data_IF_311752161724
#
_entry.id   IF_311752161724
#
_cell.length_a   1.000
_cell.length_b   1.000
_cell.length_c   1.000
_cell.angle_alpha   90.00
_cell.angle_beta   90.00
_cell.angle_gamma   90.00
#
_symmetry.space_group_name_H-M   'P 1'
#
loop_
_entity.id
_entity.type
_entity.pdbx_description
1 polymer ?
#
# COMPACT_ATOMS: atom_id res chain seq x y z
N UNK A 1 -1.43 21.80 28.01
CA UNK A 1 -0.82 21.06 26.93
C UNK A 1 -0.79 19.55 28.03
N UNK A 2 -1.03 18.67 26.75
CA UNK A 2 -0.85 16.74 27.31
C UNK A 2 -0.20 16.52 26.24
N UNK A 3 1.06 15.70 26.61
CA UNK A 3 2.22 15.95 26.14
C UNK A 3 2.48 13.78 26.49
N UNK A 4 2.19 13.09 25.10
CA UNK A 4 2.50 11.66 25.10
C UNK A 4 3.74 11.39 24.03
N UNK A 5 4.52 10.25 24.39
CA UNK A 5 5.38 9.52 23.08
C UNK A 5 5.94 8.49 23.69
N UNK A 6 7.05 7.95 22.93
CA UNK A 6 7.43 6.71 23.04
C UNK A 6 9.39 6.52 23.77
N UNK A 7 10.06 7.77 22.99
CA UNK A 7 11.00 8.36 23.58
C UNK A 7 11.12 9.15 24.60
N UNK A 8 10.53 9.81 24.71
CA UNK A 8 10.36 11.53 25.43
C UNK A 8 9.88 10.28 27.00
N UNK A 9 10.55 9.99 27.79
CA UNK A 9 10.41 9.08 29.10
C UNK A 9 9.54 10.37 29.83
N UNK A 10 9.75 11.50 29.80
CA UNK A 10 8.91 13.12 30.63
C UNK A 10 7.76 13.86 30.01
N UNK A 11 7.28 12.73 28.83
CA UNK A 11 5.58 12.93 28.45
C UNK A 11 4.66 12.56 30.04
N UNK A 12 3.47 12.95 29.32
CA UNK A 12 2.51 12.74 30.48
C UNK A 12 2.29 11.52 30.40
N UNK A 13 2.07 11.00 29.33
CA UNK A 13 1.93 9.51 28.84
C UNK A 13 3.07 8.93 28.01
N UNK A 14 3.66 7.68 28.32
CA UNK A 14 4.72 7.13 27.95
C UNK A 14 4.39 5.65 27.96
N UNK A 15 4.89 5.69 26.21
CA UNK A 15 4.25 4.40 25.46
C UNK A 15 5.72 3.51 25.72
N UNK A 16 6.03 2.10 25.74
CA UNK A 16 6.55 1.17 25.78
C UNK A 16 5.98 0.07 24.81
N UNK A 17 6.78 -0.46 24.22
CA UNK A 17 6.66 -2.00 23.19
C UNK A 17 7.17 -2.72 23.74
N UNK A 18 6.13 -3.63 24.31
CA UNK A 18 7.18 -4.83 25.31
C UNK A 18 6.43 -5.88 24.65
N UNK A 19 5.94 -6.21 23.30
CA UNK A 19 6.00 -7.40 22.57
C UNK A 19 5.51 -6.71 21.09
N UNK A 20 6.28 -7.67 19.98
CA UNK A 20 5.77 -7.71 18.76
C UNK A 20 5.42 -8.73 17.77
N UNK A 21 4.11 -8.90 17.12
CA UNK A 21 3.91 -10.28 16.79
C UNK A 21 3.66 -10.12 15.41
N UNK A 22 3.57 -10.74 14.52
CA UNK A 22 3.10 -10.40 12.68
C UNK A 22 1.77 -9.94 12.81
N UNK A 23 1.21 -9.66 13.78
CA UNK A 23 -0.71 -8.90 13.67
C UNK A 23 -0.70 -7.97 14.53
N UNK A 24 -0.28 -8.43 15.61
CA UNK A 24 -0.61 -7.11 16.86
C UNK A 24 1.36 -6.36 17.84
N UNK A 25 0.57 -5.72 18.50
CA UNK A 25 1.63 -4.69 19.03
C UNK A 25 1.25 -5.20 20.80
N UNK A 26 1.99 -5.60 21.80
CA UNK A 26 1.67 -4.91 22.97
C UNK A 26 2.63 -3.81 23.32
N UNK A 27 1.83 -2.97 24.16
CA UNK A 27 2.51 -1.89 24.47
C UNK A 27 1.92 -1.42 25.93
N UNK A 28 2.93 -0.93 26.93
CA UNK A 28 2.74 -0.52 28.33
C UNK A 28 2.25 0.79 28.26
N UNK A 29 1.95 1.64 28.73
CA UNK A 29 1.67 3.02 28.89
C UNK A 29 1.68 3.41 30.28
N UNK A 30 3.08 4.18 30.43
CA UNK A 30 2.78 4.60 32.02
C UNK A 30 1.85 6.20 31.76
N UNK A 31 0.73 6.10 32.99
CA UNK A 31 0.17 7.72 33.31
C UNK A 31 0.24 7.83 34.44
N UNK A 32 1.77 8.84 34.50
CA UNK A 32 1.63 9.27 36.30
C UNK A 32 2.62 8.18 36.86
N UNK A 33 1.71 7.41 38.15
CA UNK A 33 2.24 6.46 38.63
C UNK A 33 1.85 5.11 38.55
N UNK A 34 0.51 5.11 37.80
CA UNK A 34 -0.05 3.83 36.99
C UNK A 34 0.43 3.57 35.61
N UNK A 35 1.06 2.17 35.86
CA UNK A 35 1.17 1.34 34.27
C UNK A 35 0.05 0.30 33.80
N UNK A 36 -0.40 0.72 32.56
CA UNK A 36 -1.57 -0.12 31.97
C UNK A 36 -1.13 -1.05 30.90
N UNK A 37 -1.19 -1.94 30.74
CA UNK A 37 -0.91 -2.88 29.40
C UNK A 37 -1.95 -3.21 28.39
N UNK A 38 -2.12 -2.59 27.29
CA UNK A 38 -2.77 -2.43 26.18
C UNK A 38 -2.22 -3.40 24.82
N UNK A 39 -3.41 -4.32 24.11
CA UNK A 39 -3.06 -4.68 23.20
C UNK A 39 -3.24 -4.42 21.95
N UNK A 40 -2.97 -3.91 20.67
CA UNK A 40 -3.03 -3.58 19.55
C UNK A 40 -3.50 -4.36 18.54
N UNK A 41 -4.09 -4.42 18.00
CA UNK A 41 -4.20 -5.23 16.68
C UNK A 41 -4.14 -4.71 15.55
N UNK A 42 -2.84 -4.13 15.44
CA UNK A 42 -1.81 -4.07 14.34
C UNK A 42 -0.48 -3.91 14.72
N UNK A 43 0.54 -3.75 13.84
CA UNK A 43 2.25 -3.11 13.52
C UNK A 43 2.09 -2.27 13.52
N UNK A 44 3.54 -1.99 13.49
CA UNK A 44 4.03 -0.39 13.04
C UNK A 44 4.05 0.83 14.49
N UNK A 45 5.27 1.41 14.34
CA UNK A 45 5.33 2.40 15.25
C UNK A 45 4.28 3.28 15.26
N UNK A 46 3.84 3.84 14.05
CA UNK A 46 2.90 5.02 14.22
C UNK A 46 1.58 4.55 14.81
N UNK A 47 1.11 3.38 14.46
CA UNK A 47 0.10 2.74 15.37
C UNK A 47 -0.16 2.82 16.51
N UNK A 48 1.59 2.72 17.11
CA UNK A 48 1.25 2.84 18.46
C UNK A 48 1.25 4.03 19.28
N UNK A 49 1.80 5.16 18.20
CA UNK A 49 1.72 6.68 18.24
C UNK A 49 0.19 6.81 17.96
N UNK A 50 -0.85 6.62 17.25
CA UNK A 50 -1.99 6.56 16.74
C UNK A 50 -2.93 6.12 18.22
N UNK A 51 -2.55 4.54 19.20
CA UNK A 51 -2.93 4.19 19.88
C UNK A 51 -2.53 5.25 21.55
N UNK A 52 -1.54 5.68 21.65
CA UNK A 52 -1.38 6.59 22.39
C UNK A 52 -2.28 7.33 22.94
N UNK A 53 -2.68 8.40 21.39
CA UNK A 53 -3.52 9.12 21.46
C UNK A 53 -5.09 9.11 21.71
N UNK A 54 -5.67 7.79 21.35
CA UNK A 54 -6.31 7.14 21.88
C UNK A 54 -7.00 7.15 22.97
N UNK A 55 -5.75 6.68 23.69
CA UNK A 55 -5.78 6.84 24.86
C UNK A 55 -5.97 7.67 26.09
N UNK A 56 -4.75 8.86 25.34
CA UNK A 56 -5.10 10.29 26.22
C UNK A 56 -6.58 10.30 25.69
N UNK A 57 -6.74 10.41 24.63
CA UNK A 57 -8.46 11.33 24.56
C UNK A 57 -9.58 10.27 25.40
N UNK A 58 -9.27 9.35 25.65
CA UNK A 58 -10.06 8.72 26.27
C UNK A 58 -9.59 8.54 27.57
N UNK A 59 -8.76 8.60 28.49
CA UNK A 59 -8.50 9.08 29.92
C UNK A 59 -8.90 11.01 29.57
N UNK A 60 -9.08 11.65 28.97
CA UNK A 60 -9.87 12.94 29.06
C UNK A 60 -11.60 13.32 28.88
N UNK A 61 -11.20 12.11 28.17
CA UNK A 61 -13.61 11.97 28.26
C UNK A 61 -13.86 10.78 29.65
N UNK A 62 -13.05 10.37 30.48
CA UNK A 62 -13.61 9.45 31.13
C UNK A 62 -14.27 8.16 31.02
N UNK A 63 -13.69 7.46 29.61
CA UNK A 63 -14.19 6.29 28.89
C UNK A 63 -13.35 5.20 29.90
N UNK A 64 -14.43 4.56 29.70
CA UNK A 64 -13.63 3.05 31.18
C UNK A 64 -12.69 2.54 30.39
N UNK A 65 -11.79 1.95 30.96
CA UNK A 65 -10.26 1.27 30.32
C UNK A 65 -10.81 0.03 29.85
N UNK A 66 -11.82 -0.68 30.37
CA UNK A 66 -12.17 -2.21 29.51
C UNK A 66 -12.60 -1.60 28.30
N UNK A 67 -13.53 -0.71 28.26
CA UNK A 67 -13.89 -0.75 26.76
C UNK A 67 -12.02 0.53 25.85
N UNK A 68 -11.35 0.87 26.39
CA UNK A 68 -10.32 1.52 25.76
C UNK A 68 -9.53 0.08 24.97
N UNK A 69 -8.87 -0.77 26.29
CA UNK A 69 -8.52 -2.39 25.84
C UNK A 69 -9.84 -3.08 25.01
N UNK A 70 -10.69 -3.13 24.38
CA UNK A 70 -11.50 -3.81 23.81
C UNK A 70 -11.58 -2.98 22.17
N UNK A 71 -11.73 -1.87 22.31
CA UNK A 71 -11.25 -1.22 20.95
C UNK A 71 -9.83 -1.72 20.57
N UNK A 72 -8.84 -1.51 20.89
CA UNK A 72 -7.69 -1.68 20.18
C UNK A 72 -7.32 -2.89 19.89
N UNK A 73 -7.98 -3.80 20.59
CA UNK A 73 -7.69 -4.87 20.21
C UNK A 73 -8.87 -5.14 19.28
N UNK A 74 -10.11 -4.56 18.84
CA UNK A 74 -10.76 -4.84 18.06
C UNK A 74 -10.80 -3.67 16.55
N UNK A 75 -9.31 -3.04 17.03
CA UNK A 75 -8.91 -2.45 15.99
C UNK A 75 -8.81 -2.60 14.50
N UNK A 76 -9.42 -2.28 13.39
CA UNK A 76 -9.86 -2.73 12.23
C UNK A 76 -8.62 -1.57 11.39
N UNK A 77 -7.57 -2.25 10.81
CA UNK A 77 -6.56 -1.05 10.49
C UNK A 77 -7.13 -0.18 8.91
N UNK A 78 -7.03 0.60 8.62
CA UNK A 78 -7.93 1.47 7.79
C UNK A 78 -7.00 0.27 6.08
N UNK A 79 -8.00 -0.23 5.72
CA UNK A 79 -7.77 -0.59 3.91
C UNK A 79 -7.07 0.52 3.26
N UNK A 80 -5.98 0.33 2.25
CA UNK A 80 -5.63 0.54 1.29
C UNK A 80 -4.59 1.37 1.83
N UNK A 81 -3.68 1.23 2.61
CA UNK A 81 -2.50 1.27 3.47
C UNK A 81 -1.31 0.55 3.55
N UNK A 82 -0.70 0.35 2.40
CA UNK A 82 0.14 -0.80 1.54
C UNK A 82 -0.17 -2.18 2.12
N UNK A 83 -1.39 -2.32 1.63
CA UNK A 83 -2.48 -3.76 1.87
C UNK A 83 -1.63 -4.51 0.75
N UNK A 84 -1.20 -5.66 0.94
CA UNK A 84 -0.49 -6.81 0.29
C UNK A 84 -1.48 -7.65 -0.40
N UNK A 85 -1.35 -7.97 -1.67
CA UNK A 85 -2.26 -9.05 -2.54
C UNK A 85 -1.39 -9.64 -3.63
N UNK A 86 -1.75 -11.24 -4.03
CA UNK A 86 -1.43 -10.84 -5.14
C UNK A 86 -2.38 -11.71 -5.76
N UNK A 87 -2.26 -11.16 -7.29
CA UNK A 87 -2.96 -11.57 -8.65
C UNK A 87 -2.36 -12.91 -9.23
N UNK A 88 -3.25 -13.08 -10.40
CA UNK A 88 -2.80 -14.37 -11.38
C UNK A 88 -1.16 -14.08 -11.77
N UNK A 89 -0.55 -14.89 -12.41
CA UNK A 89 1.01 -14.87 -12.84
C UNK A 89 1.80 -14.41 -11.97
N UNK A 90 1.19 -14.63 -10.37
CA UNK A 90 2.11 -14.35 -9.32
C UNK A 90 2.28 -12.56 -9.30
N UNK A 91 1.45 -11.76 -9.79
CA UNK A 91 2.43 -10.25 -9.51
C UNK A 91 1.32 -9.60 -8.21
N UNK A 92 2.53 -9.49 -7.63
CA UNK A 92 2.28 -8.91 -6.40
C UNK A 92 1.68 -7.30 -6.16
N UNK A 93 0.68 -6.93 -5.74
CA UNK A 93 -0.08 -5.64 -5.33
C UNK A 93 0.14 -4.98 -4.32
N UNK A 94 0.84 -3.96 -3.89
CA UNK A 94 0.74 -2.97 -2.54
C UNK A 94 -0.21 -1.45 -2.84
N UNK A 95 -1.12 -1.91 -2.16
CA UNK A 95 -2.20 -0.89 -2.56
C UNK A 95 -1.81 -0.08 -1.43
N UNK A 96 -2.05 1.32 -1.52
CA UNK A 96 -1.54 2.38 -0.64
C UNK A 96 -2.74 3.63 -1.01
N UNK A 97 -3.43 3.29 -1.52
CA UNK A 97 -4.18 4.36 -2.12
C UNK A 97 -5.50 4.93 -1.12
N UNK A 98 -5.68 4.75 0.12
CA UNK A 98 -6.20 5.59 1.41
C UNK A 98 -5.78 6.94 0.78
N UNK A 99 -4.64 7.58 0.80
CA UNK A 99 -4.29 8.66 0.81
C UNK A 99 -3.05 9.23 0.36
N UNK A 100 -2.45 10.11 -0.21
CA UNK A 100 -0.71 10.55 -0.36
C UNK A 100 -0.33 11.82 -0.27
N UNK A 101 0.54 11.62 0.62
CA UNK A 101 1.32 12.64 1.04
C UNK A 101 3.03 12.68 0.56
N UNK A 102 3.79 13.73 0.30
CA UNK A 102 5.30 13.45 -0.34
C UNK A 102 5.82 13.02 0.99
N UNK A 103 5.81 12.18 2.03
CA UNK A 103 6.40 11.03 2.51
C UNK A 103 6.18 10.26 2.68
N UNK A 104 4.76 10.02 3.16
CA UNK A 104 4.21 8.71 2.61
C UNK A 104 4.68 8.20 1.39
N UNK A 105 4.70 8.65 0.36
CA UNK A 105 4.71 8.20 -1.17
C UNK A 105 6.16 8.04 -1.17
N UNK A 106 7.29 8.41 -0.54
CA UNK A 106 8.46 8.23 -0.28
C UNK A 106 9.08 7.04 0.54
N UNK A 107 8.12 6.85 1.47
CA UNK A 107 8.12 5.78 2.14
C UNK A 107 7.59 4.47 1.71
N UNK A 108 6.76 4.69 0.99
CA UNK A 108 6.20 3.60 -0.11
C UNK A 108 7.27 3.46 -1.15
N UNK A 109 7.68 4.24 -1.91
CA UNK A 109 9.20 3.77 -2.34
C UNK A 109 10.07 2.83 -2.09
N UNK A 110 10.83 3.21 -0.99
CA UNK A 110 11.40 3.14 -0.07
C UNK A 110 11.35 1.14 0.25
N UNK A 111 9.71 0.68 0.64
CA UNK A 111 9.56 -0.09 0.85
C UNK A 111 9.13 -1.17 -0.45
N UNK A 112 8.69 -0.73 -1.44
CA UNK A 112 9.06 -1.50 -2.97
C UNK A 112 10.47 -1.59 -3.58
N UNK A 113 11.14 -0.29 -3.47
CA UNK A 113 12.56 -0.56 -3.58
C UNK A 113 13.16 -1.30 -3.14
N UNK A 114 13.38 -1.62 -1.80
CA UNK A 114 14.01 -2.43 -0.76
C UNK A 114 13.58 -3.69 -0.89
N UNK A 115 12.86 -4.27 -1.70
CA UNK A 115 12.30 -5.86 -1.96
C UNK A 115 13.32 -6.41 -3.11
N UNK A 116 13.83 -7.57 -2.36
CA UNK A 116 14.54 -8.43 -3.40
C UNK A 116 13.91 -9.04 -4.23
N UNK A 117 14.00 -9.47 -5.27
CA UNK A 117 13.55 -10.55 -6.38
C UNK A 117 14.55 -10.98 -7.65
N UNK A 118 14.24 -11.72 -8.11
CA UNK A 118 15.78 -12.50 -8.69
C UNK A 118 14.78 -12.29 -10.18
N UNK A 119 13.89 -12.28 -10.22
CA UNK A 119 12.84 -11.67 -11.60
C UNK A 119 11.46 -11.07 -11.29
N UNK A 120 11.23 -10.38 -12.58
CA UNK A 120 9.86 -9.54 -12.62
C UNK A 120 10.50 -7.92 -12.58
N UNK A 121 9.67 -7.01 -12.34
CA UNK A 121 10.40 -5.59 -12.57
C UNK A 121 9.08 -5.12 -11.15
N UNK A 122 9.62 -3.48 -10.72
CA UNK A 122 9.46 -3.07 -10.01
C UNK A 122 8.40 -1.87 -10.84
N UNK A 123 7.76 -1.56 -10.54
CA UNK A 123 5.87 -0.81 -11.52
C UNK A 123 5.68 0.04 -9.94
N UNK A 124 5.83 1.45 -10.33
CA UNK A 124 4.98 2.23 -9.59
C UNK A 124 3.87 3.09 -10.78
N UNK A 125 2.66 2.92 -10.15
CA UNK A 125 1.09 3.54 -10.23
C UNK A 125 1.26 4.81 -9.41
N UNK A 126 1.32 5.89 -9.55
CA UNK A 126 1.67 6.98 -8.68
C UNK A 126 0.28 8.22 -9.60
N UNK A 127 -0.55 8.60 -8.52
CA UNK A 127 -1.47 9.55 -8.81
C UNK A 127 -0.73 11.46 -8.07
N UNK A 128 -1.34 12.11 -8.05
CA UNK A 128 -1.70 13.40 -7.56
C UNK A 128 -1.45 13.17 -6.29
N UNK A 129 -0.64 13.85 -5.29
CA UNK A 129 -0.38 14.42 -3.96
C UNK A 129 -1.04 15.72 -4.00
N UNK A 130 -2.31 15.45 -3.48
CA UNK A 130 -3.22 16.78 -3.29
C UNK A 130 -2.88 17.42 -2.25
N UNK A 131 -3.79 19.07 -2.09
CA UNK A 131 -3.21 19.72 -1.15
C UNK A 131 -1.89 20.50 -1.00
N UNK A 132 -1.26 20.09 -2.26
CA UNK A 132 0.00 21.25 -1.50
C UNK A 132 0.23 22.37 -1.84
N UNK A 133 -0.98 23.02 -2.70
CA UNK A 133 -1.20 24.33 -3.12
C UNK A 133 0.58 24.79 -4.31
N UNK A 134 1.29 25.85 -3.69
CA UNK A 134 2.03 26.53 -4.84
C UNK A 134 3.16 25.42 -4.80
N UNK A 135 3.33 24.32 -4.04
CA UNK A 135 4.63 23.60 -3.54
C UNK A 135 4.21 21.83 -4.13
N UNK A 136 3.11 22.07 -5.14
CA UNK A 136 2.79 20.81 -5.79
C UNK A 136 3.57 20.67 -6.87
N UNK A 137 4.03 21.70 -7.80
CA UNK A 137 5.37 21.20 -8.72
C UNK A 137 6.30 20.36 -7.63
N UNK A 138 6.83 21.25 -6.95
CA UNK A 138 8.45 21.26 -6.23
C UNK A 138 8.41 19.63 -5.71
N UNK A 139 6.70 19.33 -5.04
CA UNK A 139 7.04 18.02 -4.43
C UNK A 139 6.77 16.66 -5.48
N UNK A 140 6.08 17.12 -6.42
CA UNK A 140 6.19 15.97 -7.56
C UNK A 140 7.60 16.04 -8.53
N UNK A 141 8.33 17.26 -8.54
CA UNK A 141 9.65 16.91 -9.19
C UNK A 141 10.55 16.08 -8.13
N UNK A 142 10.25 16.53 -6.32
CA UNK A 142 11.48 15.31 -5.63
C UNK A 142 11.00 14.18 -5.45
N UNK A 143 9.39 13.72 -6.09
CA UNK A 143 9.33 12.02 -6.05
C UNK A 143 9.84 11.95 -7.59
N UNK A 144 10.04 12.50 -8.76
CA UNK A 144 10.73 11.89 -9.73
C UNK A 144 12.26 11.46 -9.38
N UNK A 145 12.87 12.83 -8.73
CA UNK A 145 14.16 12.38 -8.41
C UNK A 145 14.72 11.15 -7.28
N UNK A 146 13.52 11.09 -6.94
CA UNK A 146 13.65 10.14 -5.82
C UNK A 146 13.44 8.52 -6.54
N UNK A 147 12.75 8.32 -7.14
CA UNK A 147 12.60 7.39 -8.05
C UNK A 147 13.27 6.83 -8.56
N UNK A 148 14.50 8.31 -9.45
CA UNK A 148 15.12 7.69 -10.05
C UNK A 148 16.62 7.50 -9.18
N UNK A 149 16.75 7.96 -8.33
CA UNK A 149 17.76 7.35 -7.39
C UNK A 149 17.72 5.87 -6.14
N UNK A 150 16.25 5.60 -6.57
CA UNK A 150 15.78 4.00 -5.90
C UNK A 150 15.51 3.05 -6.68
N UNK A 151 15.57 3.40 -7.98
CA UNK A 151 15.48 2.60 -9.51
C UNK A 151 13.88 1.79 -9.44
N UNK A 152 13.70 1.93 -10.79
CA UNK A 152 12.42 1.38 -11.04
C UNK A 152 12.50 0.80 -12.24
N UNK A 153 11.36 0.30 -12.91
CA UNK A 153 11.84 -0.47 -14.12
C UNK A 153 10.23 0.37 -15.27
N UNK A 154 9.29 0.69 -14.41
CA UNK A 154 8.21 1.19 -15.13
C UNK A 154 7.65 2.54 -14.17
N UNK A 155 7.26 3.39 -14.38
CA UNK A 155 6.26 4.19 -13.54
C UNK A 155 5.12 4.65 -14.50
N UNK A 156 3.77 4.51 -13.99
CA UNK A 156 2.56 5.34 -14.37
C UNK A 156 2.22 6.03 -13.93
N UNK A 157 1.93 7.44 -14.09
CA UNK A 157 1.49 8.77 -13.44
C UNK A 157 -0.11 8.97 -13.92
N UNK A 158 -1.30 9.29 -12.79
CA UNK A 158 -2.40 9.92 -13.63
C UNK A 158 -2.74 11.17 -12.60
N UNK A 159 -3.09 11.96 -13.95
CA UNK A 159 -3.54 13.23 -12.69
C UNK A 159 -2.43 14.61 -13.12
N UNK A 160 -3.46 15.71 -13.11
CA UNK A 160 -2.66 16.77 -13.93
C UNK A 160 -1.32 17.15 -13.44
N UNK A 161 -1.38 17.18 -11.47
CA UNK A 161 0.05 17.34 -11.21
C UNK A 161 0.77 16.33 -11.09
N UNK A 162 0.57 15.05 -11.40
CA UNK A 162 1.54 14.08 -11.72
C UNK A 162 2.26 13.52 -12.95
N UNK A 163 1.69 14.74 -13.32
CA UNK A 163 3.11 14.64 -15.34
C UNK A 163 4.15 15.20 -14.89
N UNK A 164 4.11 15.89 -14.12
CA UNK A 164 5.53 16.80 -13.47
C UNK A 164 6.33 15.56 -13.68
N UNK A 165 6.41 14.42 -12.42
CA UNK A 165 6.59 13.11 -12.38
C UNK A 165 7.17 12.45 -14.36
N UNK A 166 6.61 12.19 -14.64
CA UNK A 166 6.50 11.61 -15.98
C UNK A 166 7.55 12.55 -16.74
N UNK A 167 7.55 13.84 -16.50
CA UNK A 167 8.62 14.34 -17.30
C UNK A 167 9.99 14.77 -17.34
N UNK A 168 10.28 14.91 -15.64
CA UNK A 168 11.50 14.64 -14.96
C UNK A 168 11.64 13.39 -15.40
N UNK A 169 11.16 12.38 -15.52
CA UNK A 169 11.97 10.70 -15.56
C UNK A 169 11.91 10.32 -17.14
N UNK A 170 11.82 11.10 -17.59
CA UNK A 170 11.63 11.07 -19.55
C UNK A 170 12.96 11.78 -20.10
N UNK A 171 12.93 13.15 -18.99
CA UNK A 171 14.26 13.60 -19.09
C UNK A 171 15.63 12.90 -18.32
N UNK A 172 15.37 12.30 -17.80
CA UNK A 172 16.60 11.22 -16.80
C UNK A 172 16.60 9.93 -17.62
N UNK A 173 15.91 9.44 -18.29
CA UNK A 173 15.84 8.55 -18.99
C UNK A 173 17.02 8.25 -20.57
N UNK A 174 16.31 9.72 -20.75
CA UNK A 174 16.92 10.42 -21.89
C UNK A 174 18.91 10.57 -21.99
N UNK A 175 18.75 11.26 -20.38
CA UNK A 175 20.15 11.27 -20.38
C UNK A 175 20.89 10.47 -20.23
N UNK A 176 20.24 9.78 -19.72
CA UNK A 176 20.90 8.00 -18.98
C UNK A 176 21.51 7.40 -20.60
N UNK A 177 20.56 7.49 -21.22
CA UNK A 177 20.54 6.24 -22.42
C UNK A 177 19.73 5.18 -21.78
N UNK A 178 18.84 5.55 -21.06
CA UNK A 178 18.05 4.45 -20.45
C UNK A 178 16.69 3.83 -21.28
N UNK A 179 16.18 4.09 -22.35
CA UNK A 179 14.89 3.63 -22.77
C UNK A 179 14.80 2.83 -23.25
N UNK A 180 15.52 1.44 -22.83
CA UNK A 180 15.27 0.36 -23.26
C UNK A 180 15.03 -0.32 -21.74
N UNK A 181 15.53 0.02 -20.86
CA UNK A 181 15.54 -0.23 -19.47
C UNK A 181 14.17 0.12 -18.59
N UNK A 182 13.84 1.41 -18.61
CA UNK A 182 13.03 2.21 -18.12
C UNK A 182 11.41 2.21 -18.93
N UNK A 183 10.79 2.79 -18.44
CA UNK A 183 9.54 3.46 -19.43
C UNK A 183 8.60 3.91 -18.26
N UNK A 184 7.95 5.27 -19.01
CA UNK A 184 7.18 6.05 -18.42
C UNK A 184 6.26 6.60 -19.13
N UNK A 185 4.94 5.88 -18.54
CA UNK A 185 3.69 6.61 -18.69
C UNK A 185 2.81 7.66 -18.25
N UNK A 186 2.04 8.34 -19.12
CA UNK A 186 1.38 8.97 -17.89
C UNK A 186 -0.44 9.44 -18.64
N UNK A 187 -1.82 9.11 -17.58
CA UNK A 187 -2.79 9.28 -18.06
C UNK A 187 -3.33 10.68 -17.00
N UNK A 188 -4.50 10.79 -18.24
CA UNK A 188 -5.74 11.81 -17.45
C UNK A 188 -6.03 11.25 -15.67
N UNK A 189 -6.45 10.28 -15.91
CA UNK A 189 -7.16 9.59 -14.98
C UNK A 189 -7.11 7.95 -14.52
N UNK A 190 -7.42 7.79 -13.36
CA UNK A 190 -7.69 6.14 -13.07
C UNK A 190 -8.43 5.42 -14.12
N UNK A 191 -8.84 5.50 -14.49
CA UNK A 191 -9.59 5.03 -15.79
C UNK A 191 -8.89 4.97 -17.12
N UNK A 192 -8.15 5.63 -17.67
CA UNK A 192 -7.36 5.41 -18.64
C UNK A 192 -6.19 4.62 -18.14
N UNK A 193 -5.20 4.54 -16.98
CA UNK A 193 -4.70 3.45 -16.13
C UNK A 193 -4.78 1.98 -16.56
N UNK A 194 -6.15 1.84 -16.13
CA UNK A 194 -7.15 0.94 -16.09
C UNK A 194 -7.04 0.33 -17.47
N UNK A 195 -6.98 0.61 -18.94
CA UNK A 195 -7.53 0.33 -19.90
C UNK A 195 -5.94 -0.13 -20.29
N UNK A 196 -4.91 0.42 -19.62
CA UNK A 196 -3.08 -0.42 -19.68
C UNK A 196 -2.77 -0.76 -19.04
N UNK A 197 -3.14 -1.39 -17.95
CA UNK A 197 -2.54 -2.87 -16.86
C UNK A 197 -2.44 -4.07 -17.76
N UNK A 198 -2.69 -4.24 -18.89
CA UNK A 198 -2.07 -5.46 -19.61
C UNK A 198 -0.82 -5.69 -19.90
N UNK A 199 -0.07 -4.08 -19.57
CA UNK A 199 1.56 -4.00 -19.55
C UNK A 199 2.07 -5.21 -18.25
N UNK A 200 1.10 -5.14 -17.19
CA UNK A 200 1.86 -6.08 -16.08
C UNK A 200 1.75 -7.49 -16.59
N UNK A 201 2.82 -7.59 -15.28
CA UNK A 201 3.87 -9.21 -16.56
C UNK A 201 4.49 -10.28 -14.90
N UNK A 202 4.10 -11.63 -15.51
CA UNK A 202 4.63 -12.78 -14.46
C UNK A 202 5.68 -11.77 -13.26
N UNK A 203 5.42 -12.10 -12.16
CA UNK A 203 6.34 -11.70 -10.94
C UNK A 203 6.29 -10.56 -10.79
N UNK A 204 5.93 -9.26 -11.35
CA UNK A 204 5.60 -8.08 -11.25
C UNK A 204 5.40 -7.35 -9.64
N UNK A 205 5.93 -6.51 -9.17
CA UNK A 205 5.75 -5.81 -8.43
C UNK A 205 5.42 -4.29 -8.04
N UNK A 206 4.05 -4.40 -8.24
CA UNK A 206 3.13 -2.90 -8.70
C UNK A 206 2.81 -2.33 -6.90
N UNK A 207 3.60 -1.17 -6.99
CA UNK A 207 2.36 -0.11 -5.81
C UNK A 207 1.51 0.49 -6.72
N UNK A 208 0.48 0.87 -5.81
CA UNK A 208 -0.39 1.81 -6.17
C UNK A 208 -0.89 2.91 -5.53
N UNK A 209 -0.58 4.33 -5.56
CA UNK A 209 -0.35 5.07 -4.88
C UNK A 209 -1.06 6.75 -5.71
N UNK A 210 -2.07 7.22 -4.25
CA UNK A 210 -2.69 8.31 -4.82
C UNK A 210 -3.48 9.36 -3.42
N UNK A 211 -3.60 10.28 -3.68
CA UNK A 211 -4.35 10.89 -2.42
C UNK A 211 -5.67 10.55 -2.69
N UNK A 212 -6.47 10.53 -1.67
CA UNK A 212 -7.82 9.92 -1.96
C UNK A 212 -8.86 10.44 -3.10
N UNK A 213 -8.72 11.19 -2.89
CA UNK A 213 -9.71 12.21 -4.14
C UNK A 213 -9.63 11.79 -5.82
N UNK A 214 -8.17 11.17 -5.91
CA UNK A 214 -7.73 10.74 -7.38
C UNK A 214 -8.26 9.19 -7.14
N UNK A 215 -8.88 8.51 -6.48
CA UNK A 215 -9.95 7.36 -6.75
C UNK A 215 -9.20 6.03 -6.83
N UNK A 216 -8.17 6.29 -6.96
CA UNK A 216 -7.44 4.94 -7.09
C UNK A 216 -7.92 3.77 -6.34
N UNK A 217 -8.30 3.62 -5.66
CA UNK A 217 -8.88 2.08 -5.11
C UNK A 217 -9.80 1.51 -6.02
N UNK A 218 -10.39 2.27 -7.56
CA UNK A 218 -10.81 2.13 -8.39
C UNK A 218 -9.56 1.24 -9.00
N UNK A 219 -8.88 1.12 -9.19
CA UNK A 219 -7.35 0.36 -9.59
C UNK A 219 -7.31 -0.71 -9.43
N UNK A 220 -7.55 -0.95 -7.57
CA UNK A 220 -7.51 -2.22 -7.14
C UNK A 220 -8.65 -2.72 -6.81
N UNK A 221 -10.03 -2.07 -7.29
CA UNK A 221 -10.99 -3.12 -6.94
C UNK A 221 -10.88 -3.55 -9.07
N UNK A 222 -10.55 -3.19 -9.43
CA UNK A 222 -10.25 -3.64 -10.92
C UNK A 222 -9.47 -4.89 -11.32
N UNK A 223 -8.72 -4.64 -10.79
CA UNK A 223 -7.29 -5.44 -10.51
C UNK A 223 -8.15 -7.14 -9.85
N UNK A 224 -8.38 -6.32 -8.74
CA UNK A 224 -9.54 -7.84 -7.94
C UNK A 224 -10.36 -8.91 -8.87
N UNK A 225 -11.33 -7.85 -9.09
CA UNK A 225 -12.45 -8.15 -10.11
C UNK A 225 -11.95 -9.17 -11.56
N UNK A 226 -10.94 -8.44 -11.99
CA UNK A 226 -10.61 -9.27 -13.26
C UNK A 226 -9.75 -10.91 -12.67
N UNK A 227 -8.69 -10.85 -11.33
CA UNK A 227 -8.03 -11.70 -10.97
C UNK A 227 -9.42 -13.01 -10.82
N UNK A 228 -10.58 -12.56 -10.37
CA UNK A 228 -11.44 -13.36 -9.93
C UNK A 228 -11.93 -14.01 -10.94
N UNK A 229 -12.06 -12.89 -12.27
CA UNK A 229 -12.87 -13.78 -13.57
C UNK A 229 -12.01 -14.21 -13.93
N UNK A 230 -10.70 -14.47 -14.04
CA UNK A 230 -9.82 -15.48 -14.67
C UNK A 230 -9.38 -16.79 -13.88
N UNK A 231 -9.50 -17.18 -12.60
CA UNK A 231 -9.48 -17.62 -11.96
C UNK A 231 -10.98 -18.84 -12.14
N UNK A 232 -12.21 -17.65 -12.24
CA UNK A 232 -13.95 -18.90 -12.85
C UNK A 232 -13.54 -19.50 -13.88
N UNK A 233 -12.50 -18.63 -14.68
CA UNK A 233 -12.66 -18.99 -16.45
C UNK A 233 -11.57 -20.60 -16.25
N UNK A 234 -10.45 -20.57 -15.83
CA UNK A 234 -9.62 -21.44 -15.42
C UNK A 234 -10.42 -22.98 -14.57
N UNK A 235 -11.01 -22.32 -13.55
CA UNK A 235 -12.12 -23.75 -13.32
C UNK A 235 -13.12 -24.36 -13.75
N UNK A 236 -13.62 -23.36 -15.09
CA UNK A 236 -14.60 -23.89 -15.49
C UNK A 236 -14.37 -24.83 -16.61
N UNK A 237 -12.75 -24.63 -17.74
CA UNK A 237 -12.23 -25.03 -17.86
C UNK A 237 -11.48 -26.54 -17.91
N UNK A 238 -11.31 -26.58 -16.10
CA UNK A 238 -10.71 -27.40 -15.83
C UNK A 238 -12.20 -28.54 -15.39
N UNK A 239 -12.79 -28.39 -15.04
CA UNK A 239 -13.85 -28.91 -14.72
C UNK A 239 -14.85 -29.39 -16.28
N UNK A 240 -14.72 -29.33 -16.98
CA UNK A 240 -14.73 -29.50 -18.60
C UNK A 240 -14.03 -30.46 -19.06
N UNK A 241 -13.34 -30.09 -18.62
CA UNK A 241 -11.77 -31.70 -19.38
C UNK A 241 -12.13 -32.44 -18.18
N UNK A 242 -12.28 -32.68 -17.07
CA UNK A 242 -12.49 -33.54 -16.06
C UNK A 242 -13.79 -34.52 -16.33
N UNK A 243 -14.98 -33.28 -16.98
CA UNK A 243 -16.05 -33.81 -17.20
C UNK A 243 -15.65 -34.83 -18.59
N UNK A 244 -14.83 -34.43 -19.64
CA UNK A 244 -14.80 -35.40 -20.90
C UNK A 244 -14.02 -36.49 -20.62
N UNK A 245 -12.73 -36.40 -19.78
CA UNK A 245 -12.22 -37.31 -19.53
C UNK A 245 -12.84 -38.71 -18.85
N UNK A 246 -13.82 -38.31 -17.96
CA UNK A 246 -14.65 -39.42 -17.36
C UNK A 246 -15.75 -39.73 -18.32
N UNK A 247 -16.20 -39.23 -19.12
CA UNK A 247 -16.76 -39.96 -20.22
C UNK A 247 -16.20 -40.09 -21.63
N UNK A 248 -14.83 -40.84 -21.79
CA UNK A 248 -14.42 -40.94 -21.97
C UNK A 248 -13.69 -42.38 -21.63
N UNK A 249 -13.40 -42.34 -20.58
CA UNK A 249 -13.16 -43.69 -19.94
C UNK A 249 -14.98 -44.70 -20.30
N UNK A 250 -15.92 -44.10 -19.72
CA UNK A 250 -17.08 -44.51 -19.81
C UNK A 250 -17.37 -45.50 -21.32
N UNK A 251 -16.90 -45.04 -22.22
CA UNK A 251 -16.98 -45.13 -23.46
C UNK A 251 -15.57 -46.33 -23.80
N UNK A 252 -14.69 -46.76 -22.93
CA UNK A 252 -14.15 -47.57 -22.92
C UNK A 252 -13.95 -48.77 -22.40
N UNK A 253 -14.87 -49.22 -21.74
CA UNK A 253 -15.40 -49.72 -20.88
C UNK A 253 -16.61 -50.77 -21.30
N UNK A 254 -17.12 -50.73 -21.99
CA UNK A 254 -18.12 -51.72 -23.43
C UNK A 254 -17.45 -51.78 -24.54
#
# INVERSE_FOLDING_TARGET
>A
LITYGIENKNADFVGEIVEKTETSTKIKVKIQDIELEFEINTVGIHNVYNSLVAIVISKIFDIKLENVKKALVNMKVTEHRMDKFVIGKNITIYDDTYNASYESVKAAIDVISNIKQETGRKIYILGDILELGEFSERYHKKIADYLTAKGYDIVITAGENSQVIMEELQKDIIEQNMEEERKVFHYADYNEVIQHLDILKENDIVLVKASNGMKFSNIIKYLKEKDQEEIGKELEQALEQDTNLSTQLNEVQI
#
